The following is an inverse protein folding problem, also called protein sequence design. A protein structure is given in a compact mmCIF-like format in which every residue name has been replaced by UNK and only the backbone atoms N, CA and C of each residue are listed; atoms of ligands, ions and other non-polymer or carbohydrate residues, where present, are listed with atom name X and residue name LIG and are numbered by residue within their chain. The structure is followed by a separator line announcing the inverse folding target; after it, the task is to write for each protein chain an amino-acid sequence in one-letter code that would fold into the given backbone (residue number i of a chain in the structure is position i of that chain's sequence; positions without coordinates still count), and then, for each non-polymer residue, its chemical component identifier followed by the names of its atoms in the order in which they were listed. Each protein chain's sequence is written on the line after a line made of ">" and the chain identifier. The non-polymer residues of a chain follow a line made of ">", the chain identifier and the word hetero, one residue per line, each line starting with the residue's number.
data_IF_799221695643
#
_entry.id   IF_799221695643
#
_cell.length_a   1.000
_cell.length_b   1.000
_cell.length_c   1.000
_cell.angle_alpha   90.00
_cell.angle_beta   90.00
_cell.angle_gamma   90.00
#
_symmetry.space_group_name_H-M   'P 1'
#
loop_
_entity.id
_entity.type
_entity.pdbx_description
1 polymer ?
#
# COMPACT_ATOMS: atom_id res chain seq x y z
N UNK A 1 -2.20 -14.19 -13.26
CA UNK A 1 -2.61 -13.17 -12.66
C UNK A 1 -1.93 -11.55 -12.94
N UNK A 2 -2.44 -10.44 -13.07
CA UNK A 2 -2.03 -9.38 -13.55
C UNK A 2 -1.53 -8.42 -12.44
N UNK A 3 -0.68 -7.59 -12.47
CA UNK A 3 -0.34 -6.73 -11.69
C UNK A 3 -0.69 -5.33 -12.47
N UNK A 4 -1.45 -4.43 -11.94
CA UNK A 4 -1.84 -3.43 -12.77
C UNK A 4 -1.63 -1.79 -12.33
N UNK A 5 -1.72 -1.01 -12.66
CA UNK A 5 -1.55 0.62 -12.40
C UNK A 5 -3.12 1.01 -12.65
N UNK A 6 -3.71 1.26 -11.41
CA UNK A 6 -4.98 1.48 -11.73
C UNK A 6 -5.33 3.35 -12.18
N UNK A 7 -5.26 3.20 -13.57
CA UNK A 7 -5.45 4.46 -13.98
C UNK A 7 -6.95 4.81 -14.49
N UNK A 8 -8.38 3.67 -14.52
CA UNK A 8 -9.67 3.72 -14.80
C UNK A 8 -10.45 4.16 -13.61
N UNK A 9 -11.75 3.99 -13.57
CA UNK A 9 -12.69 4.02 -12.38
C UNK A 9 -13.07 2.58 -12.01
N UNK A 10 -12.62 1.31 -12.93
CA UNK A 10 -12.84 0.21 -12.77
C UNK A 10 -11.65 -0.42 -12.10
N UNK A 11 -10.28 0.23 -11.97
CA UNK A 11 -8.88 -0.29 -11.59
C UNK A 11 -9.48 0.20 -10.17
N UNK A 12 -9.90 1.54 -10.01
CA UNK A 12 -9.30 2.33 -8.57
C UNK A 12 -10.64 1.35 -7.59
N UNK A 13 -11.72 1.05 -8.65
CA UNK A 13 -12.85 0.33 -7.47
C UNK A 13 -12.37 -1.02 -7.42
N UNK A 14 -11.37 -1.60 -7.89
CA UNK A 14 -10.71 -3.20 -7.38
C UNK A 14 -9.95 -2.43 -6.19
N UNK A 15 -9.43 -1.51 -6.01
CA UNK A 15 -8.45 -1.20 -4.91
C UNK A 15 -9.17 -1.00 -4.07
N UNK A 16 -10.42 -0.34 -4.24
CA UNK A 16 -11.50 -0.20 -2.91
C UNK A 16 -11.76 -1.01 -2.62
N UNK A 17 -12.63 -2.28 -3.48
CA UNK A 17 -13.33 -3.33 -3.40
C UNK A 17 -11.85 -4.28 -2.23
N UNK A 18 -10.19 -4.56 -2.17
CA UNK A 18 -9.76 -5.16 -1.60
C UNK A 18 -9.82 -4.63 -0.13
N UNK A 19 -9.44 -3.23 -0.34
CA UNK A 19 -8.99 -2.29 1.30
C UNK A 19 -10.51 -2.35 1.86
N UNK A 20 -12.02 -2.90 1.33
CA UNK A 20 -12.99 -3.18 1.91
C UNK A 20 -13.06 -4.54 2.94
N UNK A 21 -12.74 -5.06 2.18
CA UNK A 21 -12.61 -6.99 2.44
C UNK A 21 -11.79 -7.17 3.27
N UNK A 22 -10.55 -6.94 2.87
CA UNK A 22 -9.19 -7.33 3.86
C UNK A 22 -9.28 -6.51 4.87
N UNK A 23 -9.36 -4.86 5.25
CA UNK A 23 -9.44 -3.99 6.36
C UNK A 23 -10.36 -4.09 6.69
N UNK A 24 -11.35 -2.96 5.89
CA UNK A 24 -12.69 -2.05 6.68
C UNK A 24 -13.82 -3.37 7.39
N UNK A 25 -14.17 -4.16 7.11
CA UNK A 25 -15.09 -5.63 7.18
C UNK A 25 -13.93 -6.56 8.33
N UNK A 26 -12.59 -6.84 8.04
CA UNK A 26 -12.03 -7.62 8.92
C UNK A 26 -11.87 -6.97 10.65
N UNK A 27 -11.44 -5.73 10.21
CA UNK A 27 -10.98 -5.04 11.53
C UNK A 27 -12.08 -4.24 12.00
N UNK A 28 -13.75 -3.97 11.41
CA UNK A 28 -14.50 -3.06 11.49
C UNK A 28 -14.28 -1.68 11.74
N UNK A 29 -13.26 -1.44 11.07
CA UNK A 29 -13.14 0.53 10.52
C UNK A 29 -14.00 0.84 9.69
N UNK A 30 -14.34 2.15 10.03
CA UNK A 30 -15.70 2.82 9.58
C UNK A 30 -14.92 3.50 8.12
N UNK A 31 -15.37 3.32 7.31
CA UNK A 31 -15.17 3.94 5.76
C UNK A 31 -14.35 5.03 5.55
N UNK A 32 -14.88 5.97 6.06
CA UNK A 32 -14.68 7.28 6.40
C UNK A 32 -13.26 7.16 7.21
N UNK A 33 -12.46 6.17 7.84
CA UNK A 33 -11.71 5.68 8.06
C UNK A 33 -10.57 5.25 7.49
N UNK A 34 -11.00 4.16 7.01
CA UNK A 34 -10.55 3.83 5.74
C UNK A 34 -9.82 4.19 4.82
N UNK A 35 -11.27 4.87 4.42
CA UNK A 35 -10.83 5.98 3.24
C UNK A 35 -10.40 7.18 3.90
N UNK A 36 -9.43 8.14 3.37
CA UNK A 36 -8.88 8.90 3.98
C UNK A 36 -8.62 10.23 3.42
N UNK A 37 -7.74 11.44 4.06
CA UNK A 37 -7.53 12.75 2.98
C UNK A 37 -7.03 12.69 1.69
N UNK A 38 -5.87 11.19 1.69
CA UNK A 38 -4.95 10.75 0.76
C UNK A 38 -5.91 10.28 -0.61
N UNK A 39 -6.66 9.49 -0.23
CA UNK A 39 -8.08 9.51 -1.31
C UNK A 39 -8.48 10.36 -2.01
N UNK A 40 -7.53 10.89 -3.17
CA UNK A 40 -8.26 12.07 -4.01
C UNK A 40 -8.29 11.65 -5.52
N UNK A 41 -8.98 12.04 -6.64
CA UNK A 41 -8.85 11.67 -7.70
C UNK A 41 -7.47 11.65 -8.39
N UNK A 42 -5.89 12.13 -7.75
CA UNK A 42 -4.94 11.94 -8.42
C UNK A 42 -4.09 11.10 -7.40
N UNK A 43 -4.83 10.47 -6.51
CA UNK A 43 -4.27 8.87 -5.65
C UNK A 43 -4.22 8.10 -6.75
N UNK A 44 -2.94 7.35 -6.67
CA UNK A 44 -2.04 6.21 -7.55
C UNK A 44 -2.44 5.53 -6.96
N UNK A 45 -2.98 3.71 -7.36
CA UNK A 45 -2.95 2.63 -6.64
C UNK A 45 -2.59 1.38 -8.07
N UNK A 46 -1.86 0.61 -7.02
CA UNK A 46 -1.56 -0.71 -7.92
C UNK A 46 -2.68 -1.54 -7.30
N UNK A 47 -2.83 -2.43 -8.31
CA UNK A 47 -4.10 -3.31 -8.25
C UNK A 47 -3.69 -4.86 -8.95
N UNK A 48 -3.53 -5.82 -8.09
CA UNK A 48 -3.45 -7.47 -8.44
C UNK A 48 -4.77 -8.07 -8.65
N UNK A 49 -4.74 -8.69 -10.01
CA UNK A 49 -5.99 -9.49 -10.20
C UNK A 49 -6.20 -10.28 -10.76
N UNK A 50 -6.59 -11.39 -10.05
CA UNK A 50 -6.58 -13.00 -10.12
C UNK A 50 -7.87 -13.73 -11.06
N UNK A 51 -7.89 -13.68 -12.94
CA UNK A 51 -9.16 -13.72 -13.40
C UNK A 51 -9.94 -12.38 -13.40
N UNK A 52 -10.99 -12.19 -12.63
CA UNK A 52 -11.51 -10.77 -12.48
C UNK A 52 -11.43 -10.33 -11.86
N UNK A 53 -11.51 -11.11 -10.34
CA UNK A 53 -11.37 -10.90 -8.90
C UNK A 53 -9.87 -10.01 -8.64
N UNK A 54 -10.14 -8.52 -7.73
CA UNK A 54 -8.52 -8.00 -7.35
C UNK A 54 -8.60 -8.69 -6.02
N UNK A 55 -7.24 -8.93 -5.69
CA UNK A 55 -6.81 -9.81 -4.52
C UNK A 55 -6.50 -8.83 -4.22
N UNK A 56 -5.05 -7.43 -4.41
CA UNK A 56 -4.26 -7.04 -3.32
C UNK A 56 -4.27 -5.79 -3.98
N UNK A 57 -3.67 -4.96 -3.28
CA UNK A 57 -3.43 -3.64 -3.72
C UNK A 57 -2.31 -2.66 -3.03
N UNK A 58 -2.13 -1.93 -3.55
CA UNK A 58 -1.05 -0.69 -2.87
C UNK A 58 -1.42 0.60 -3.16
N UNK A 59 -1.22 1.82 -2.14
CA UNK A 59 -1.79 3.49 -2.68
C UNK A 59 -0.57 4.10 -2.39
N UNK A 60 -0.35 4.87 -3.80
CA UNK A 60 0.90 5.67 -3.56
C UNK A 60 0.62 7.25 -3.41
N UNK A 61 1.01 8.18 -2.66
CA UNK A 61 0.69 9.65 -3.08
C UNK A 61 2.56 10.26 -2.53
N UNK A 62 2.37 11.16 -2.99
CA UNK A 62 3.15 12.18 -2.65
C UNK A 62 3.54 12.78 -1.62
N UNK A 63 4.89 12.74 -1.03
CA UNK A 63 4.84 13.32 0.23
C UNK A 63 5.70 14.78 0.12
N UNK A 64 6.18 14.62 -0.83
CA UNK A 64 7.18 15.60 -1.45
C UNK A 64 7.53 15.38 -2.62
N UNK A 65 8.00 16.58 -3.45
CA UNK A 65 8.81 16.50 -4.86
C UNK A 65 10.29 14.83 -4.60
N UNK A 66 10.63 14.35 -3.77
CA UNK A 66 11.52 13.32 -3.46
C UNK A 66 10.85 12.34 -2.98
N UNK A 67 10.01 12.30 -2.55
CA UNK A 67 9.55 11.19 -0.99
C UNK A 67 7.78 10.78 -1.22
N UNK A 68 7.75 9.44 -1.78
CA UNK A 68 6.48 9.07 -1.91
C UNK A 68 5.97 7.66 -1.03
N UNK A 69 4.97 8.17 -0.42
CA UNK A 69 4.28 7.12 0.71
C UNK A 69 3.83 6.19 -0.30
N UNK A 70 4.04 5.12 0.37
CA UNK A 70 3.16 3.34 0.02
C UNK A 70 2.86 3.47 1.19
N UNK A 71 1.74 3.15 1.12
CA UNK A 71 0.18 2.24 2.59
C UNK A 71 -0.64 2.00 1.64
N UNK A 72 -1.20 1.51 2.50
CA UNK A 72 -3.01 0.33 2.01
C UNK A 72 -2.52 -0.35 1.29
N UNK A 73 -1.34 -1.45 1.85
CA UNK A 73 -0.29 -2.54 1.20
C UNK A 73 -1.46 -3.74 1.82
N UNK A 74 -1.94 -4.50 1.12
CA UNK A 74 -2.82 -5.38 1.84
C UNK A 74 -3.36 -6.29 0.98
N UNK A 75 -3.72 -7.85 1.14
CA UNK A 75 -3.73 -8.89 0.13
C UNK A 75 -5.27 -9.79 0.23
N UNK A 76 -6.01 -9.82 -0.11
CA UNK A 76 -7.30 -10.53 0.38
C UNK A 76 -6.57 -12.38 1.00
N UNK A 77 -7.05 -12.47 2.36
CA UNK A 77 -6.53 -13.55 3.19
C UNK A 77 -6.26 -14.90 2.50
N UNK A 78 -7.51 -15.16 1.09
CA UNK A 78 -7.32 -16.57 0.83
C UNK A 78 -5.86 -16.42 -0.46
N UNK A 79 -5.14 -14.86 -0.08
CA UNK A 79 -4.11 -14.93 -1.32
C UNK A 79 -2.80 -14.65 -0.35
N UNK A 80 -2.68 -14.74 0.63
CA UNK A 80 -1.85 -14.46 1.66
C UNK A 80 -0.59 -15.72 1.18
N UNK A 81 0.46 -15.29 1.48
CA UNK A 81 1.82 -16.45 1.50
C UNK A 81 2.13 -16.55 0.31
N UNK A 82 2.12 -16.14 -0.51
CA UNK A 82 2.29 -16.55 -2.16
C UNK A 82 3.34 -15.09 -3.13
N UNK A 83 3.79 -14.10 -2.21
CA UNK A 83 4.59 -13.07 -2.63
C UNK A 83 3.78 -12.25 -3.20
N UNK A 84 2.43 -11.88 -2.80
CA UNK A 84 2.01 -10.81 -4.37
C UNK A 84 1.97 -9.58 -3.41
N UNK A 85 1.79 -9.29 -1.90
CA UNK A 85 2.27 -8.28 -1.56
C UNK A 85 3.25 -7.22 -2.09
N UNK A 86 4.27 -8.31 -2.06
CA UNK A 86 5.54 -8.10 -2.29
C UNK A 86 5.91 -7.60 -4.21
N UNK A 87 4.91 -8.29 -5.11
CA UNK A 87 4.60 -7.65 -6.23
C UNK A 87 4.01 -6.18 -6.47
N UNK A 88 3.06 -6.17 -5.85
CA UNK A 88 2.46 -4.91 -5.55
C UNK A 88 3.11 -3.90 -4.98
N UNK A 89 4.06 -4.05 -4.65
CA UNK A 89 5.24 -3.19 -3.93
C UNK A 89 6.36 -2.93 -4.66
N UNK A 90 6.89 -3.93 -5.31
CA UNK A 90 7.69 -3.44 -6.39
C UNK A 90 7.28 -2.91 -7.53
N UNK A 91 5.66 -3.16 -7.82
CA UNK A 91 5.75 -2.30 -8.92
C UNK A 91 4.61 -1.25 -8.83
N UNK A 92 4.88 -0.52 -7.31
CA UNK A 92 4.35 0.87 -7.29
C UNK A 92 5.53 1.52 -7.15
N UNK A 93 6.97 0.51 -6.82
CA UNK A 93 8.05 1.44 -6.58
C UNK A 93 8.85 1.66 -7.82
N UNK A 94 8.55 0.61 -8.96
CA UNK A 94 8.90 0.82 -10.38
C UNK A 94 8.07 2.21 -10.86
N UNK A 95 7.10 2.53 -10.28
CA UNK A 95 6.11 3.57 -11.13
C UNK A 95 6.22 4.98 -10.46
N UNK A 96 6.67 4.89 -8.98
CA UNK A 96 7.19 5.90 -8.35
C UNK A 96 8.91 6.23 -8.97
N UNK A 97 9.91 5.74 -9.21
CA UNK A 97 11.05 6.10 -10.10
C UNK A 97 10.36 6.49 -11.32
N UNK A 98 9.56 6.00 -11.86
CA UNK A 98 9.05 6.51 -13.68
C UNK A 98 8.55 7.84 -13.20
N UNK A 99 7.97 8.64 -11.66
CA UNK A 99 7.80 9.63 -11.78
C UNK A 99 8.14 10.58 -11.33
N UNK A 100 9.94 9.66 -11.01
CA UNK A 100 10.65 11.37 -10.42
C UNK A 100 11.28 11.12 -8.94
N UNK A 101 10.62 10.13 -8.11
CA UNK A 101 10.85 10.00 -7.04
C UNK A 101 11.89 9.01 -6.37
N UNK A 102 12.51 9.60 -5.48
CA UNK A 102 14.16 8.91 -4.88
C UNK A 102 13.89 8.05 -4.08
N UNK A 103 13.19 8.06 -2.76
CA UNK A 103 12.83 7.71 -1.63
C UNK A 103 11.12 7.52 -1.75
N UNK A 104 10.99 6.07 -0.98
CA UNK A 104 9.58 5.47 -0.78
C UNK A 104 9.72 5.27 0.76
N UNK A 105 8.86 5.69 1.16
CA UNK A 105 8.04 5.45 2.99
C UNK A 105 7.15 4.67 2.92
N UNK A 106 6.86 3.87 3.87
CA UNK A 106 6.11 2.73 4.40
C UNK A 106 5.73 3.05 5.75
N UNK A 107 4.70 3.47 6.61
CA UNK A 107 4.55 3.42 7.75
C UNK A 107 3.82 1.79 8.47
N UNK A 108 4.32 1.03 8.98
CA UNK A 108 5.07 -0.03 8.93
C UNK A 108 4.27 -0.71 10.38
N UNK A 109 3.35 -1.75 10.86
CA UNK A 109 3.19 -2.05 11.89
C UNK A 109 4.11 -2.62 12.48
N UNK A 110 4.71 -3.03 13.50
CA UNK A 110 5.68 -4.03 14.37
C UNK A 110 5.70 -4.75 13.82
N UNK A 111 4.65 -6.04 13.55
CA UNK A 111 4.71 -6.98 12.96
C UNK A 111 4.88 -7.50 11.82
N UNK A 112 5.08 -6.14 10.80
CA UNK A 112 5.37 -6.31 9.30
C UNK A 112 6.62 -5.94 8.95
N UNK A 113 7.51 -4.99 9.91
CA UNK A 113 8.73 -4.69 9.91
C UNK A 113 9.63 -5.62 9.21
N UNK A 114 9.59 -6.88 9.89
CA UNK A 114 10.43 -7.93 8.49
C UNK A 114 10.31 -7.38 7.33
N UNK A 115 8.78 -7.67 6.92
CA UNK A 115 8.41 -7.95 5.30
C UNK A 115 9.22 -6.75 4.80
N UNK A 116 8.92 -5.81 5.59
CA UNK A 116 9.04 -4.55 4.47
C UNK A 116 11.24 -4.35 4.85
N UNK A 117 11.66 -4.90 5.68
CA UNK A 117 12.76 -4.78 5.57
C UNK A 117 13.49 -6.08 4.38
N UNK A 118 13.20 -7.01 4.38
CA UNK A 118 13.01 -7.89 3.23
C UNK A 118 13.37 -7.48 1.84
N UNK A 119 12.65 -6.49 1.74
CA UNK A 119 12.66 -5.38 0.25
C UNK A 119 13.75 -3.97 0.92
N UNK A 120 14.22 -4.21 1.55
CA UNK A 120 15.38 -3.10 1.90
C UNK A 120 14.68 -1.72 2.39
N UNK A 121 13.32 -1.86 2.87
CA UNK A 121 13.33 -0.72 3.91
C UNK A 121 14.02 -0.96 5.31
N UNK A 122 14.66 0.61 5.61
CA UNK A 122 15.02 0.79 7.00
C UNK A 122 14.13 1.05 8.22
N UNK A 123 14.36 0.97 9.30
CA UNK A 123 13.08 0.94 10.38
C UNK A 123 13.67 2.13 11.04
N UNK A 124 13.11 3.54 11.11
CA UNK A 124 13.30 4.06 12.61
C UNK A 124 12.48 4.08 13.72
N UNK A 125 13.04 3.38 14.69
CA UNK A 125 12.15 3.61 15.73
C UNK A 125 11.95 4.36 16.63
N UNK A 126 12.39 5.38 16.18
CA UNK A 126 12.32 6.52 17.20
C UNK A 126 10.84 7.21 16.76
N UNK A 127 10.46 7.09 15.10
CA UNK A 127 9.49 7.69 14.52
C UNK A 127 8.23 6.24 14.70
N UNK A 128 7.73 6.53 15.82
CA UNK A 128 6.22 5.60 16.23
C UNK A 128 5.54 6.06 16.29
N UNK A 129 4.67 5.69 15.25
CA UNK A 129 3.14 6.48 15.14
C UNK A 129 1.78 5.45 15.64
N UNK A 130 1.42 6.74 16.86
CA UNK A 130 0.20 5.69 17.40
C UNK A 130 -0.94 6.25 16.52
N UNK A 131 -2.09 5.51 15.91
CA UNK A 131 -3.04 5.13 15.31
C UNK A 131 -4.32 4.97 15.88
N UNK A 132 -5.69 5.25 15.36
CA UNK A 132 -6.85 4.46 16.06
C UNK A 132 -6.98 3.19 16.20
N UNK A 133 -6.26 2.15 14.68
CA UNK A 133 -6.45 0.62 15.09
C UNK A 133 -4.97 0.10 15.26
N UNK A 134 -3.97 0.86 14.26
CA UNK A 134 -2.70 0.24 14.92
C UNK A 134 -1.33 1.06 14.81
N UNK A 135 -0.54 0.36 15.44
CA UNK A 135 0.96 1.50 16.26
C UNK A 135 1.70 0.99 15.22
N UNK A 136 2.44 2.06 14.49
CA UNK A 136 3.28 2.14 13.27
C UNK A 136 4.25 2.52 13.60
N UNK A 137 5.52 2.18 12.98
CA UNK A 137 6.44 2.89 12.61
C UNK A 137 7.29 3.03 11.07
N UNK A 138 7.89 4.16 10.69
CA UNK A 138 8.10 4.75 9.64
C UNK A 138 9.30 3.95 8.93
N UNK A 139 9.28 3.72 8.17
CA UNK A 139 10.53 3.20 7.14
C UNK A 139 10.66 3.60 6.12
N UNK A 140 12.02 3.75 5.14
CA UNK A 140 12.02 4.06 4.21
C UNK A 140 13.16 3.31 3.74
N UNK A 141 12.77 3.59 1.81
CA UNK A 141 14.19 2.79 1.07
C UNK A 141 14.57 3.88 -0.15
N UNK A 142 15.83 3.91 -0.19
CA UNK A 142 15.89 4.90 -1.75
C UNK A 142 15.81 3.82 -2.98
N UNK A 143 15.27 4.75 -3.60
CA UNK A 143 14.49 4.21 -4.63
C UNK A 143 15.59 4.08 -5.96
#
# INVERSE_FOLDING_TARGET
>A
MEILRATTTAGRAGAYYVRIQAMARKHQIPLDVEFDEHDTPDTKYIVAVDNYLPIATCRLYAIDDAKVMLGRIVVLPEYRHQGIGTLVVKEAETWARELGFTTSVVESRDNKIPFYESMGYVADMEQKIEGETFTCFRMEKNL
#
